data_IF_033679938014
#
_entry.id   IF_033679938014
#
_cell.length_a   1.000
_cell.length_b   1.000
_cell.length_c   1.000
_cell.angle_alpha   90.00
_cell.angle_beta   90.00
_cell.angle_gamma   90.00
#
_symmetry.space_group_name_H-M   'P 1'
#
loop_
_entity.id
_entity.type
_entity.pdbx_description
1 polymer ?
#
# COMPACT_ATOMS: atom_id res chain seq x y z
N UNK A 1 13.30 -3.92 2.34
CA UNK A 1 13.51 -4.93 3.24
C UNK A 1 13.44 -6.01 1.93
N UNK A 2 14.30 -7.10 2.72
CA UNK A 2 14.62 -8.42 2.20
C UNK A 2 13.49 -9.43 3.08
N UNK A 3 12.83 -10.04 2.29
CA UNK A 3 11.63 -11.18 2.88
C UNK A 3 12.22 -12.50 2.25
N UNK A 4 11.82 -13.71 2.94
CA UNK A 4 12.20 -15.07 2.97
C UNK A 4 10.90 -15.82 2.71
N UNK A 5 10.81 -16.65 1.80
CA UNK A 5 9.60 -17.67 1.66
C UNK A 5 10.32 -18.87 1.35
N UNK A 6 9.31 -20.02 2.07
CA UNK A 6 9.20 -21.51 1.40
C UNK A 6 8.72 -21.44 0.04
N UNK A 7 9.62 -22.07 -1.05
CA UNK A 7 9.12 -22.61 -2.49
C UNK A 7 8.68 -24.09 -1.89
N UNK A 8 7.72 -24.62 -2.30
CA UNK A 8 7.65 -26.26 -2.43
C UNK A 8 7.29 -26.38 -4.07
N UNK A 9 8.62 -27.04 -4.28
CA UNK A 9 8.27 -27.91 -5.47
C UNK A 9 8.11 -29.29 -5.78
N UNK A 10 7.12 -29.75 -6.42
CA UNK A 10 6.80 -31.34 -6.44
C UNK A 10 6.99 -32.38 -8.06
N UNK A 11 7.60 -33.57 -7.87
CA UNK A 11 7.96 -34.13 -9.25
C UNK A 11 6.06 -33.76 -10.14
N UNK A 12 4.78 -33.92 -9.53
CA UNK A 12 3.80 -34.21 -9.87
C UNK A 12 3.39 -32.82 -9.97
N UNK A 13 2.15 -32.21 -11.42
CA UNK A 13 1.80 -31.06 -11.07
C UNK A 13 0.61 -31.20 -10.00
N UNK A 14 0.20 -30.03 -9.78
CA UNK A 14 -0.53 -29.09 -8.33
C UNK A 14 -1.71 -29.07 -8.88
N UNK A 15 -3.00 -30.07 -8.60
CA UNK A 15 -4.30 -29.79 -9.12
C UNK A 15 -4.39 -28.72 -8.60
N UNK A 16 -6.15 -28.28 -9.41
CA UNK A 16 -6.76 -27.35 -9.09
C UNK A 16 -8.28 -27.66 -9.16
N UNK A 17 -9.17 -27.04 -9.08
CA UNK A 17 -10.63 -27.67 -9.56
C UNK A 17 -11.31 -26.44 -10.78
N UNK A 18 -11.74 -27.30 -11.50
CA UNK A 18 -12.15 -26.82 -12.74
C UNK A 18 -12.82 -25.82 -13.11
N UNK A 19 -13.46 -24.78 -11.76
CA UNK A 19 -14.05 -23.79 -11.97
C UNK A 19 -13.36 -22.02 -11.80
N UNK A 20 -12.47 -21.97 -12.39
CA UNK A 20 -11.10 -20.97 -12.53
C UNK A 20 -11.02 -20.64 -11.29
N UNK A 21 -10.27 -21.51 -10.11
CA UNK A 21 -9.80 -20.95 -8.93
C UNK A 21 -8.35 -21.05 -9.06
N UNK A 22 -7.83 -21.26 -9.44
CA UNK A 22 -5.87 -21.44 -9.92
C UNK A 22 -5.59 -21.43 -8.09
N UNK A 23 -6.18 -22.03 -7.67
CA UNK A 23 -5.77 -22.50 -5.97
C UNK A 23 -5.41 -23.89 -5.73
N UNK A 24 -4.07 -24.00 -5.23
CA UNK A 24 -3.33 -25.55 -4.76
C UNK A 24 -4.42 -26.34 -4.51
N UNK A 25 -4.57 -27.70 -4.75
CA UNK A 25 -4.66 -28.78 -4.66
C UNK A 25 -6.74 -28.44 -3.88
N UNK A 26 -7.48 -27.26 -4.38
CA UNK A 26 -8.96 -26.71 -4.49
C UNK A 26 -9.69 -28.05 -4.77
N UNK A 27 -10.48 -28.49 -3.89
CA UNK A 27 -11.85 -29.33 -3.45
C UNK A 27 -12.84 -28.71 -2.81
N UNK A 28 -14.05 -29.75 -2.75
CA UNK A 28 -15.08 -28.83 -2.32
C UNK A 28 -15.37 -29.11 -0.62
N UNK A 29 -14.84 -30.04 -0.10
CA UNK A 29 -14.63 -30.00 1.35
C UNK A 29 -12.92 -30.38 1.86
N UNK A 30 -12.58 -30.39 3.19
CA UNK A 30 -11.22 -30.66 3.46
C UNK A 30 -10.86 -31.50 3.19
N UNK A 31 -9.32 -32.40 2.67
CA UNK A 31 -9.03 -33.62 2.42
C UNK A 31 -7.38 -33.45 2.78
N UNK A 32 -6.71 -34.85 2.40
CA UNK A 32 -5.26 -35.07 2.57
C UNK A 32 -4.64 -35.19 1.12
N UNK A 33 -3.69 -34.55 1.04
CA UNK A 33 -3.14 -33.66 0.23
C UNK A 33 -1.69 -34.84 -0.09
N UNK A 34 -1.33 -35.46 -1.36
CA UNK A 34 0.06 -36.08 -1.59
C UNK A 34 0.78 -35.48 -2.01
N UNK A 35 1.87 -35.39 -1.59
CA UNK A 35 3.12 -34.42 -2.06
C UNK A 35 4.55 -35.69 -2.81
N UNK A 36 4.50 -35.44 -3.60
CA UNK A 36 5.24 -36.33 -4.34
C UNK A 36 7.05 -35.80 -4.50
N UNK A 37 7.35 -36.46 -3.97
CA UNK A 37 9.16 -35.86 -4.46
C UNK A 37 9.27 -34.45 -3.73
N UNK A 38 8.68 -33.89 -2.64
CA UNK A 38 8.45 -32.46 -2.78
C UNK A 38 9.77 -31.79 -2.08
N UNK A 39 10.57 -31.24 -2.99
CA UNK A 39 11.64 -30.36 -3.18
C UNK A 39 11.85 -28.90 -2.06
N UNK A 40 12.31 -28.24 -1.19
CA UNK A 40 11.96 -27.19 -0.56
C UNK A 40 13.47 -26.16 -0.81
N UNK A 41 13.02 -24.99 -1.72
CA UNK A 41 14.13 -23.86 -2.14
C UNK A 41 13.39 -22.54 -1.31
N UNK A 42 14.42 -21.57 -0.90
CA UNK A 42 13.89 -20.35 -0.69
C UNK A 42 13.75 -19.05 -1.66
N UNK A 43 12.61 -18.40 -1.88
CA UNK A 43 12.39 -17.00 -2.36
C UNK A 43 12.81 -15.91 -1.87
N UNK A 44 13.78 -15.22 -2.43
CA UNK A 44 13.74 -13.60 -1.87
C UNK A 44 13.33 -12.74 -2.35
N UNK A 45 12.42 -11.78 -1.35
CA UNK A 45 11.31 -10.89 -2.70
C UNK A 45 12.12 -9.86 -1.60
N UNK A 46 12.60 -8.69 -2.50
CA UNK A 46 12.81 -7.07 -1.81
C UNK A 46 11.08 -6.39 -1.85
N UNK A 47 11.22 -5.67 -1.11
CA UNK A 47 10.34 -4.99 -0.62
C UNK A 47 10.03 -3.51 -0.13
N UNK A 48 9.63 -2.43 -0.57
CA UNK A 48 9.78 -1.42 -0.02
C UNK A 48 9.59 -0.44 1.13
N UNK A 49 8.63 -1.37 1.84
CA UNK A 49 8.53 -1.37 3.33
C UNK A 49 8.35 -2.53 4.45
N UNK A 50 8.51 -2.09 5.57
CA UNK A 50 8.26 -2.86 6.89
C UNK A 50 7.32 -3.81 7.02
N UNK A 51 6.35 -4.23 6.39
CA UNK A 51 4.95 -4.84 6.12
C UNK A 51 4.82 -5.65 5.17
N UNK A 52 5.35 -7.13 5.16
CA UNK A 52 4.65 -8.04 4.05
C UNK A 52 3.74 -8.30 3.84
N UNK A 53 2.71 -7.15 3.04
CA UNK A 53 1.29 -6.90 2.76
C UNK A 53 1.45 -7.31 1.41
N UNK A 54 0.81 -8.81 1.96
CA UNK A 54 0.87 -9.50 0.83
C UNK A 54 -0.61 -9.43 0.11
N UNK A 55 -0.45 -9.03 -1.05
CA UNK A 55 -1.47 -9.37 -2.04
C UNK A 55 -2.30 -8.40 -1.33
N UNK A 56 -2.90 -7.28 -1.87
CA UNK A 56 -4.13 -6.66 -2.85
C UNK A 56 -3.62 -7.40 -4.39
N UNK A 57 -4.54 -7.65 -4.90
CA UNK A 57 -4.55 -7.83 -6.37
C UNK A 57 -4.31 -6.65 -7.15
N UNK A 58 -3.20 -5.98 -6.89
CA UNK A 58 -3.51 -4.62 -7.35
C UNK A 58 -1.93 -4.22 -7.70
N UNK A 59 -0.99 -4.10 -8.72
CA UNK A 59 0.24 -4.18 -9.02
C UNK A 59 1.03 -2.62 -8.14
N UNK A 60 0.20 -1.85 -7.66
CA UNK A 60 0.76 -0.19 -7.27
C UNK A 60 1.00 -0.24 -5.91
N UNK A 61 0.54 -1.16 -5.14
CA UNK A 61 1.33 -0.79 -3.20
C UNK A 61 1.96 -0.96 -2.93
N UNK A 62 3.33 -2.35 -3.63
CA UNK A 62 4.50 -2.62 -3.10
C UNK A 62 5.27 -2.97 -4.17
N UNK A 63 6.75 -2.01 -4.40
CA UNK A 63 7.49 -2.38 -5.11
C UNK A 63 8.02 -4.19 -4.74
N UNK A 64 7.45 -5.18 -4.73
CA UNK A 64 7.88 -6.42 -4.40
C UNK A 64 7.88 -7.19 -5.25
N UNK A 65 9.80 -7.45 -5.20
CA UNK A 65 10.06 -7.68 -6.86
C UNK A 65 11.09 -9.18 -6.40
N UNK A 66 11.29 -10.09 -7.21
CA UNK A 66 12.35 -11.11 -6.92
C UNK A 66 13.47 -10.84 -6.49
N UNK A 67 14.27 -10.83 -5.88
CA UNK A 67 15.29 -10.22 -5.15
C UNK A 67 17.01 -10.89 -5.64
N UNK A 68 16.88 -11.89 -6.26
CA UNK A 68 17.94 -12.69 -6.87
C UNK A 68 16.56 -13.95 -7.78
N UNK A 69 17.73 -14.36 -8.79
CA UNK A 69 16.94 -15.35 -10.10
C UNK A 69 16.72 -16.45 -9.23
N UNK A 70 15.52 -16.93 -9.47
CA UNK A 70 15.18 -18.38 -8.26
C UNK A 70 14.63 -19.64 -9.07
N UNK A 71 15.04 -20.60 -9.28
CA UNK A 71 14.57 -21.71 -9.94
C UNK A 71 13.26 -22.12 -8.80
N UNK A 72 12.34 -22.65 -10.60
CA UNK A 72 10.96 -22.72 -10.36
C UNK A 72 10.28 -23.93 -11.09
N UNK A 73 9.52 -24.68 -11.07
CA UNK A 73 8.83 -25.93 -11.68
C UNK A 73 9.89 -26.87 -11.61
N UNK A 74 9.24 -28.10 -12.40
CA UNK A 74 10.38 -29.41 -12.07
C UNK A 74 10.14 -29.97 -13.43
N UNK A 75 11.39 -30.33 -13.56
CA UNK A 75 11.79 -31.42 -15.09
C UNK A 75 11.86 -30.19 -15.85
N UNK A 76 11.19 -30.60 -17.24
CA UNK A 76 11.29 -30.12 -18.53
C UNK A 76 10.42 -28.53 -18.68
N UNK A 77 9.56 -28.57 -16.94
CA UNK A 77 8.57 -27.32 -16.80
C UNK A 77 9.56 -26.23 -16.09
N UNK A 78 10.70 -26.88 -15.65
CA UNK A 78 11.39 -25.62 -14.89
C UNK A 78 11.61 -24.31 -15.93
N UNK A 79 11.63 -23.36 -14.95
CA UNK A 79 11.79 -22.06 -15.53
C UNK A 79 12.60 -21.23 -14.11
N UNK A 80 13.40 -20.31 -14.32
CA UNK A 80 13.60 -18.96 -13.43
C UNK A 80 12.62 -17.93 -13.26
N UNK A 81 12.12 -17.74 -11.79
CA UNK A 81 11.50 -16.48 -11.94
C UNK A 81 13.05 -15.65 -11.69
N UNK A 82 12.52 -14.35 -12.66
CA UNK A 82 14.35 -13.84 -12.28
C UNK A 82 13.91 -12.59 -11.81
N UNK A 83 15.32 -12.14 -11.18
CA UNK A 83 15.12 -10.73 -10.08
C UNK A 83 14.43 -9.60 -11.12
N UNK A 84 13.80 -9.14 -9.88
CA UNK A 84 12.96 -7.77 -10.78
C UNK A 84 11.32 -8.24 -10.79
N UNK A 85 11.47 -9.30 -10.95
CA UNK A 85 9.85 -10.33 -11.24
C UNK A 85 9.09 -10.20 -10.04
N UNK A 86 7.99 -9.16 -10.53
CA UNK A 86 6.92 -8.91 -9.75
C UNK A 86 5.99 -10.09 -9.60
N UNK A 87 6.00 -9.78 -8.26
CA UNK A 87 4.36 -11.44 -8.19
C UNK A 87 3.56 -10.58 -7.63
N UNK A 88 2.26 -11.59 -8.51
CA UNK A 88 0.90 -10.93 -7.61
C UNK A 88 -0.16 -12.59 -7.38
N UNK A 89 -0.56 -11.91 -6.03
CA UNK A 89 -1.50 -13.22 -5.65
C UNK A 89 -2.95 -12.70 -4.92
N UNK A 90 -3.78 -13.60 -5.79
CA UNK A 90 -5.33 -13.11 -5.72
C UNK A 90 -5.84 -14.48 -4.63
N UNK A 91 -5.75 -15.19 -4.54
CA UNK A 91 -6.01 -16.49 -3.78
C UNK A 91 -5.15 -17.40 -3.47
N UNK A 92 -5.15 -18.65 -2.40
CA UNK A 92 -4.93 -19.63 -1.95
C UNK A 92 -5.15 -20.93 -1.67
N UNK A 93 -4.66 -21.54 -0.83
CA UNK A 93 -4.86 -23.04 0.26
C UNK A 93 -4.69 -22.50 1.62
N UNK A 94 -5.62 -22.71 2.28
CA UNK A 94 -5.44 -22.83 3.72
C UNK A 94 -4.50 -24.25 3.65
N UNK A 95 -3.82 -24.60 3.93
CA UNK A 95 -3.69 -25.79 4.46
C UNK A 95 -2.81 -25.97 5.69
N UNK A 96 -3.46 -27.13 6.60
CA UNK A 96 -2.82 -27.69 7.77
C UNK A 96 -2.18 -28.60 8.16
N UNK A 97 -1.10 -28.59 8.92
CA UNK A 97 -0.49 -30.15 9.22
C UNK A 97 -0.46 -30.80 10.23
N UNK A 98 -0.35 -32.06 10.18
CA UNK A 98 -0.89 -32.92 11.20
C UNK A 98 -0.31 -32.81 12.52
N UNK A 99 0.71 -31.28 13.10
CA UNK A 99 0.89 -30.70 14.12
C UNK A 99 0.23 -29.58 14.38
N UNK A 100 -1.03 -29.44 13.82
CA UNK A 100 -1.88 -27.99 13.89
C UNK A 100 -1.46 -26.89 13.41
N UNK A 101 -0.20 -26.53 12.68
CA UNK A 101 0.13 -25.45 12.16
C UNK A 101 -0.40 -25.55 10.96
N UNK A 102 -0.67 -23.95 11.02
CA UNK A 102 -1.64 -24.00 9.34
C UNK A 102 -0.50 -22.76 8.59
N UNK A 103 -0.64 -23.57 7.66
CA UNK A 103 -0.14 -22.32 6.60
C UNK A 103 -0.54 -22.05 4.93
N UNK A 104 -0.19 -21.24 4.64
CA UNK A 104 -0.94 -20.20 3.16
C UNK A 104 -0.15 -20.91 2.07
N UNK A 105 -0.73 -21.52 1.09
CA UNK A 105 0.03 -22.06 -0.14
C UNK A 105 -0.70 -21.45 -1.57
N UNK A 106 0.25 -20.89 -2.12
CA UNK A 106 -0.48 -20.15 -3.73
C UNK A 106 0.54 -20.71 -4.78
N UNK A 107 0.13 -20.73 -5.45
CA UNK A 107 1.00 -20.19 -7.05
C UNK A 107 1.84 -19.01 -7.32
N UNK A 108 3.02 -19.27 -7.61
CA UNK A 108 3.46 -17.93 -7.79
C UNK A 108 3.17 -17.43 -9.30
N UNK A 109 2.67 -15.99 -9.60
CA UNK A 109 1.97 -15.55 -10.73
C UNK A 109 2.94 -14.55 -11.00
N UNK A 110 3.19 -14.35 -12.18
CA UNK A 110 3.99 -13.40 -12.58
C UNK A 110 2.86 -12.23 -12.81
N UNK A 111 2.94 -11.32 -12.28
CA UNK A 111 1.83 -9.74 -12.65
C UNK A 111 2.76 -9.02 -13.42
N UNK A 112 1.28 -8.52 -14.33
CA UNK A 112 0.91 -7.94 -15.79
C UNK A 112 0.71 -6.46 -15.63
N UNK A 113 1.93 -5.48 -15.76
CA UNK A 113 1.47 -4.15 -15.29
C UNK A 113 0.15 -3.83 -16.19
N UNK A 114 0.11 -4.21 -17.51
CA UNK A 114 -0.84 -3.61 -18.04
C UNK A 114 -2.54 -4.22 -17.85
N UNK A 115 -2.59 -4.68 -17.14
CA UNK A 115 -3.70 -6.01 -16.94
C UNK A 115 -3.88 -6.44 -15.51
N UNK A 116 -4.56 -5.86 -14.69
CA UNK A 116 -4.66 -6.49 -12.60
C UNK A 116 -5.28 -7.81 -13.04
N UNK A 117 -5.57 -7.87 -14.28
CA UNK A 117 -5.71 -9.73 -14.03
C UNK A 117 -4.19 -10.53 -14.12
N UNK A 118 -4.31 -11.30 -12.90
CA UNK A 118 -3.63 -11.79 -12.48
C UNK A 118 -2.21 -12.89 -13.52
N UNK A 119 -1.46 -12.84 -14.23
CA UNK A 119 -0.69 -12.71 -15.13
C UNK A 119 -0.40 -14.52 -15.01
N UNK A 120 0.12 -15.14 -15.96
CA UNK A 120 0.74 -16.64 -15.97
C UNK A 120 0.92 -16.94 -14.72
N UNK A 121 0.89 -18.04 -14.17
CA UNK A 121 1.50 -19.48 -13.52
C UNK A 121 2.54 -19.80 -13.79
N UNK A 122 3.63 -19.40 -13.07
CA UNK A 122 5.14 -19.46 -13.24
C UNK A 122 5.53 -20.97 -12.40
N UNK A 123 5.98 -22.04 -13.10
CA UNK A 123 6.43 -23.26 -12.94
C UNK A 123 5.30 -24.06 -13.49
N UNK A 124 4.31 -23.95 -14.28
CA UNK A 124 3.35 -25.04 -14.79
C UNK A 124 2.49 -25.40 -13.79
N UNK A 125 2.25 -24.79 -12.51
CA UNK A 125 1.73 -25.78 -11.33
C UNK A 125 2.61 -26.53 -10.62
N UNK A 126 3.93 -26.82 -10.28
CA UNK A 126 4.51 -28.09 -9.86
C UNK A 126 5.23 -26.99 -8.73
N UNK A 127 4.99 -26.17 -8.90
CA UNK A 127 5.69 -25.09 -7.42
C UNK A 127 4.69 -24.38 -6.47
N UNK A 128 4.49 -24.07 -5.90
CA UNK A 128 3.86 -23.18 -4.61
C UNK A 128 4.68 -22.22 -3.77
N UNK A 129 4.23 -21.32 -3.23
CA UNK A 129 5.10 -20.45 -2.08
C UNK A 129 4.21 -20.98 -1.10
N UNK A 130 5.17 -21.14 -0.06
CA UNK A 130 4.03 -21.00 1.61
C UNK A 130 4.62 -20.33 2.24
N UNK A 131 3.71 -20.20 3.14
CA UNK A 131 3.51 -18.76 4.19
C UNK A 131 3.11 -19.41 5.18
N UNK A 132 3.70 -19.81 6.45
CA UNK A 132 3.66 -20.18 7.99
C UNK A 132 2.45 -18.58 8.41
N UNK A 133 1.59 -19.73 9.13
CA UNK A 133 0.28 -18.33 9.83
C UNK A 133 0.76 -18.86 11.30
N UNK A 134 0.83 -17.47 12.00
CA UNK A 134 1.14 -17.96 13.47
C UNK A 134 0.00 -18.37 13.89
N UNK A 135 -0.08 -19.11 15.19
CA UNK A 135 -1.18 -19.87 15.71
C UNK A 135 -1.53 -18.30 16.57
N UNK A 136 -2.86 -18.86 17.86
CA UNK A 136 -2.87 -17.94 18.69
C UNK A 136 -1.95 -17.12 19.67
N UNK A 137 -1.10 -17.79 19.99
CA UNK A 137 0.30 -17.03 20.33
C UNK A 137 0.85 -16.67 20.19
N UNK A 138 1.16 -16.40 18.73
CA UNK A 138 1.85 -15.82 17.76
C UNK A 138 2.51 -16.41 17.40
N UNK A 139 3.01 -17.76 17.54
CA UNK A 139 3.98 -19.05 16.98
C UNK A 139 4.12 -18.92 15.77
N UNK A 140 5.14 -18.95 15.01
CA UNK A 140 5.05 -19.47 13.79
C UNK A 140 5.99 -21.01 13.31
N UNK A 141 4.71 -21.70 12.32
CA UNK A 141 5.04 -22.96 12.20
C UNK A 141 6.37 -22.99 11.30
N UNK A 142 7.20 -23.68 11.12
CA UNK A 142 7.89 -24.35 10.03
C UNK A 142 7.09 -25.42 8.96
N UNK A 143 7.39 -24.79 7.73
CA UNK A 143 6.36 -26.19 6.53
C UNK A 143 7.42 -27.47 6.68
N UNK A 144 6.79 -28.58 6.94
CA UNK A 144 7.83 -29.91 6.78
C UNK A 144 6.82 -30.97 6.26
N UNK A 145 7.76 -31.09 4.90
CA UNK A 145 6.92 -31.63 3.84
C UNK A 145 6.77 -33.37 4.44
N UNK A 146 7.49 -34.03 5.43
CA UNK A 146 7.34 -35.19 5.69
C UNK A 146 5.93 -35.36 6.32
N UNK A 147 5.00 -34.31 7.13
CA UNK A 147 4.23 -34.67 7.79
C UNK A 147 2.65 -34.48 7.00
N UNK A 148 1.67 -34.95 7.45
CA UNK A 148 1.00 -35.46 6.66
C UNK A 148 0.12 -33.76 6.97
N UNK A 149 -0.38 -33.54 5.28
CA UNK A 149 -0.69 -31.71 4.94
C UNK A 149 -1.86 -32.03 4.32
N UNK A 150 -3.56 -31.62 5.06
CA UNK A 150 -4.76 -31.15 4.82
C UNK A 150 -4.63 -30.16 3.99
N UNK A 151 -5.19 -29.95 3.02
CA UNK A 151 -6.09 -29.08 1.91
C UNK A 151 -7.59 -28.56 3.43
N UNK A 152 -7.27 -27.14 3.98
CA UNK A 152 -8.64 -27.08 4.51
C UNK A 152 -10.05 -26.21 3.57
N UNK A 153 -9.49 -25.27 2.95
CA UNK A 153 -10.17 -23.96 2.40
C UNK A 153 -9.76 -23.05 1.50
N UNK A 154 -10.06 -22.77 0.21
CA UNK A 154 -9.77 -21.18 -0.46
C UNK A 154 -10.44 -20.67 0.60
N UNK A 155 -8.56 -19.47 0.75
CA UNK A 155 -8.69 -18.69 1.76
C UNK A 155 -8.60 -16.73 0.39
N UNK A 156 -9.01 -16.08 0.49
CA UNK A 156 -8.52 -14.84 -0.12
C UNK A 156 -7.23 -14.35 0.19
N UNK A 157 -6.88 -13.55 -0.31
CA UNK A 157 -5.31 -13.30 0.46
C UNK A 157 -5.80 -12.02 1.38
N UNK A 158 -6.98 -10.98 0.90
CA UNK A 158 -8.12 -11.41 1.35
C UNK A 158 -8.14 -10.53 3.23
N UNK A 159 -8.05 -12.51 3.40
CA UNK A 159 -8.76 -12.69 5.12
C UNK A 159 -7.37 -13.86 5.48
N UNK A 160 -6.80 -13.82 4.77
CA UNK A 160 -5.10 -14.39 5.60
C UNK A 160 -4.04 -13.18 6.46
N UNK A 161 -4.49 -11.99 5.82
CA UNK A 161 -4.11 -10.72 6.48
C UNK A 161 -3.68 -10.45 8.22
N UNK A 162 -4.49 -11.11 8.87
CA UNK A 162 -3.95 -10.84 10.36
C UNK A 162 -3.13 -11.36 11.13
N UNK A 163 -2.82 -12.08 10.08
CA UNK A 163 -1.28 -13.38 10.47
C UNK A 163 0.03 -13.63 9.75
N UNK A 164 0.27 -12.50 8.63
CA UNK A 164 1.29 -12.82 7.75
C UNK A 164 2.58 -11.60 8.78
N UNK A 165 2.92 -12.20 9.88
CA UNK A 165 4.00 -11.27 10.42
C UNK A 165 5.61 -12.54 10.43
N UNK A 166 5.95 -12.30 9.12
CA UNK A 166 7.23 -13.32 8.49
C UNK A 166 8.53 -12.79 8.86
N UNK A 167 9.35 -13.05 8.89
CA UNK A 167 10.97 -13.27 9.10
C UNK A 167 11.16 -12.17 8.49
N UNK A 168 12.10 -10.93 8.99
CA UNK A 168 13.01 -10.24 8.47
C UNK A 168 14.27 -11.37 8.07
N UNK A 169 14.62 -11.11 6.44
CA UNK A 169 16.21 -12.33 6.25
C UNK A 169 17.03 -11.80 6.83
N UNK A 170 17.56 -12.52 7.19
CA UNK A 170 19.12 -12.92 8.35
C UNK A 170 19.97 -11.87 7.42
N UNK A 171 19.95 -10.76 8.06
CA UNK A 171 21.51 -9.36 7.84
C UNK A 171 22.42 -10.04 6.78
N UNK A 172 22.94 -9.33 5.85
CA UNK A 172 24.02 -10.24 4.77
C UNK A 172 25.48 -10.71 5.43
N UNK A 173 25.60 -11.58 5.48
CA UNK A 173 27.28 -11.85 5.95
C UNK A 173 28.04 -10.77 6.01
N UNK A 174 28.67 -10.55 6.95
CA UNK A 174 30.09 -9.30 6.87
C UNK A 174 30.80 -10.02 6.19
N UNK A 175 30.72 -8.72 5.00
CA UNK A 175 31.98 -8.88 3.57
C UNK A 175 32.70 -9.73 4.16
N UNK A 176 33.66 -10.54 3.61
CA UNK A 176 34.84 -11.68 3.74
C UNK A 176 36.18 -10.81 4.37
N UNK A 177 37.03 -10.86 5.10
CA UNK A 177 38.04 -10.41 5.41
C UNK A 177 38.85 -10.13 4.43
N UNK A 178 39.37 -8.85 3.90
CA UNK A 178 40.29 -8.40 3.16
C UNK A 178 41.57 -9.24 2.74
N UNK A 179 41.99 -9.72 2.08
CA UNK A 179 42.77 -10.64 1.16
C UNK A 179 44.10 -10.18 1.84
N UNK A 180 44.95 -11.23 3.01
CA UNK A 180 46.34 -10.82 3.21
C UNK A 180 47.01 -9.79 2.33
N UNK A 181 47.88 -8.73 2.87
CA UNK A 181 48.81 -8.47 2.23
C UNK A 181 49.49 -8.80 1.52
N UNK A 182 49.40 -8.71 -0.09
CA UNK A 182 50.63 -9.22 -0.71
C UNK A 182 51.63 -9.77 -0.09
N UNK A 183 52.68 -10.68 -0.17
CA UNK A 183 54.09 -10.74 0.40
C UNK A 183 55.11 -9.61 -0.03
N UNK A 184 55.86 -9.51 1.09
CA UNK A 184 57.21 -8.18 0.44
C UNK A 184 58.14 -8.32 -0.63
N UNK A 185 58.06 -7.89 -1.85
CA UNK A 185 58.70 -7.90 -2.69
C UNK A 185 60.08 -9.10 -2.62
N UNK A 186 60.12 -9.80 -3.79
CA UNK A 186 61.90 -10.09 -3.44
C UNK A 186 62.76 -9.05 -3.07
N UNK A 187 64.01 -9.48 -2.44
CA UNK A 187 65.35 -8.57 -2.33
C UNK A 187 65.77 -7.93 -3.98
N UNK A 188 65.85 -6.89 -3.95
CA UNK A 188 66.73 -6.66 -5.29
C UNK A 188 67.69 -7.55 -5.69
N UNK A 189 67.63 -7.78 -7.08
CA UNK A 189 68.91 -8.88 -7.23
C UNK A 189 69.87 -7.78 -7.79
N UNK A 190 71.47 -7.52 -7.53
CA UNK A 190 72.11 -6.96 -7.87
C UNK A 190 72.17 -6.71 -9.44
N UNK A 191 72.40 -5.30 -9.90
CA UNK A 191 72.68 -4.72 -11.32
C UNK A 191 73.59 -5.51 -11.69
N UNK A 192 73.78 -5.83 -12.80
CA UNK A 192 75.29 -6.15 -13.81
C UNK A 192 75.73 -4.72 -14.19
N UNK A 193 77.22 -4.39 -14.11
CA UNK A 193 77.86 -3.44 -14.54
C UNK A 193 77.55 -2.79 -15.92
N UNK A 194 77.69 -1.83 -15.60
CA UNK A 194 76.87 -0.10 -16.93
C UNK A 194 78.18 -0.57 -18.36
N UNK A 195 77.89 -0.89 -19.33
CA UNK A 195 78.21 -0.93 -20.74
C UNK A 195 79.15 0.62 -20.74
N UNK A 196 79.89 0.86 -21.78
CA UNK A 196 80.40 2.59 -21.85
C UNK A 196 79.76 2.91 -23.05
N UNK A 197 79.74 4.69 -22.58
CA UNK A 197 78.72 5.53 -23.67
C UNK A 197 78.76 5.93 -24.93
N UNK A 198 78.02 5.38 -25.60
CA UNK A 198 78.04 6.08 -27.30
C UNK A 198 78.09 7.34 -27.45
N UNK A 199 78.65 8.07 -28.87
CA UNK A 199 78.91 9.21 -28.91
C UNK A 199 77.21 10.17 -29.25
N UNK A 200 77.36 11.80 -28.84
CA UNK A 200 76.16 12.00 -29.40
C UNK A 200 75.73 12.74 -30.47
N UNK A 201 74.50 12.67 -30.82
CA UNK A 201 73.70 13.04 -32.04
C UNK A 201 73.83 14.49 -32.61
N UNK A 202 73.47 14.88 -33.38
CA UNK A 202 72.59 16.21 -33.41
C UNK A 202 71.84 16.67 -33.41
N UNK A 203 71.22 17.81 -33.50
CA UNK A 203 69.77 18.45 -32.98
C UNK A 203 68.84 18.44 -34.13
N UNK A 204 67.29 17.94 -34.07
CA UNK A 204 66.93 17.64 -35.10
C UNK A 204 65.14 19.18 -34.51
N UNK A 205 64.87 19.41 -35.82
CA UNK A 205 63.99 20.58 -35.54
C UNK A 205 62.50 20.57 -34.98
N UNK A 206 61.79 21.39 -34.37
CA UNK A 206 60.28 21.68 -34.07
C UNK A 206 59.79 20.61 -34.56
N UNK A 207 58.27 20.09 -34.13
CA UNK A 207 57.39 19.77 -35.10
C UNK A 207 56.06 20.79 -35.07
N UNK A 208 55.57 21.26 -36.34
CA UNK A 208 54.02 21.61 -36.12
C UNK A 208 52.53 21.48 -35.44
N UNK A 209 52.37 22.00 -35.03
CA UNK A 209 50.99 21.77 -34.27
C UNK A 209 49.69 20.78 -35.00
N UNK A 210 49.05 20.22 -34.36
CA UNK A 210 48.32 19.02 -34.70
C UNK A 210 47.14 20.08 -34.59
N UNK A 211 46.05 19.86 -35.24
CA UNK A 211 44.60 20.43 -34.88
C UNK A 211 43.41 19.77 -34.26
N UNK A 212 42.87 20.13 -33.30
CA UNK A 212 41.72 19.75 -32.18
C UNK A 212 40.55 18.59 -33.07
N UNK A 213 40.19 17.68 -32.38
CA UNK A 213 38.76 16.85 -32.88
C UNK A 213 37.58 17.48 -31.92
N UNK A 214 36.88 17.51 -33.30
CA UNK A 214 34.97 17.71 -33.07
C UNK A 214 34.87 17.42 -32.21
N UNK A 215 33.23 18.34 -31.18
CA UNK A 215 32.93 17.66 -30.11
C UNK A 215 31.44 16.86 -30.68
N UNK A 216 30.85 15.95 -29.63
CA UNK A 216 30.09 14.75 -29.85
C UNK A 216 28.41 15.60 -30.24
N UNK A 217 27.89 14.66 -30.67
CA UNK A 217 26.56 15.35 -30.91
C UNK A 217 25.63 15.47 -29.37
N UNK A 218 24.48 16.22 -29.17
CA UNK A 218 23.49 16.02 -28.26
C UNK A 218 22.79 14.87 -28.04
N UNK A 219 22.15 14.60 -27.11
CA UNK A 219 21.53 13.61 -26.70
C UNK A 219 19.93 13.61 -26.81
N UNK A 220 19.05 12.25 -27.20
CA UNK A 220 17.91 12.18 -28.01
C UNK A 220 16.91 12.76 -26.91
N UNK A 221 15.43 13.20 -27.11
CA UNK A 221 14.47 13.94 -26.47
C UNK A 221 14.00 12.97 -25.77
N UNK A 222 13.28 12.27 -24.46
CA UNK A 222 12.83 11.69 -23.57
C UNK A 222 11.59 11.27 -24.82
N UNK A 223 11.00 10.20 -25.18
CA UNK A 223 9.79 9.20 -25.02
C UNK A 223 8.51 10.21 -24.26
N UNK A 224 7.40 9.88 -24.80
CA UNK A 224 6.17 10.37 -24.44
C UNK A 224 6.02 9.13 -22.89
N UNK A 225 5.97 9.73 -21.80
CA UNK A 225 5.38 8.56 -20.65
C UNK A 225 4.07 8.42 -20.52
N UNK A 226 3.89 7.03 -20.89
CA UNK A 226 2.54 6.52 -20.31
C UNK A 226 1.75 6.69 -19.37
N UNK A 227 0.17 7.06 -19.60
CA UNK A 227 -0.45 8.07 -18.52
C UNK A 227 -0.52 6.74 -17.42
N UNK A 228 -0.35 7.20 -16.24
CA UNK A 228 -0.93 6.07 -15.19
C UNK A 228 -2.23 5.83 -14.15
N UNK A 229 -2.71 4.52 -14.34
CA UNK A 229 -3.56 4.13 -13.90
C UNK A 229 -4.54 4.11 -12.58
N UNK A 230 -5.32 4.32 -12.17
CA UNK A 230 -5.87 4.63 -11.28
C UNK A 230 -5.64 4.08 -9.43
N UNK A 231 -4.86 4.60 -8.42
CA UNK A 231 -4.61 3.83 -7.30
C UNK A 231 -5.35 3.02 -6.59
N UNK A 232 -5.45 1.75 -6.18
CA UNK A 232 -6.42 0.51 -5.42
C UNK A 232 -6.40 0.90 -3.95
N UNK A 233 -7.79 -0.01 -3.13
CA UNK A 233 -8.66 1.05 -2.28
C UNK A 233 -8.53 0.25 -0.70
N UNK A 234 -8.26 1.01 0.56
CA UNK A 234 -7.83 0.32 1.75
C UNK A 234 -8.86 -0.02 2.32
N UNK A 235 -9.01 -1.26 3.02
CA UNK A 235 -10.42 -1.57 3.54
C UNK A 235 -10.43 -1.07 4.92
N UNK A 236 -10.79 0.69 5.18
CA UNK A 236 -11.02 1.61 5.77
C UNK A 236 -12.21 2.00 5.89
N UNK A 237 -13.99 1.83 6.57
CA UNK A 237 -14.88 2.86 6.70
C UNK A 237 -14.30 4.06 7.15
N UNK A 238 -15.15 5.22 6.05
CA UNK A 238 -14.67 6.81 6.33
C UNK A 238 -15.42 6.72 8.14
N UNK A 239 -14.64 7.54 8.58
CA UNK A 239 -15.34 7.38 10.43
C UNK A 239 -14.77 8.90 11.03
N UNK A 240 -15.61 9.56 11.48
CA UNK A 240 -15.24 10.41 12.60
C UNK A 240 -14.67 9.93 14.21
N UNK A 241 -13.90 10.45 15.12
CA UNK A 241 -13.99 9.75 15.91
C UNK A 241 -14.93 10.31 17.22
N UNK A 242 -15.01 9.83 18.54
CA UNK A 242 -16.01 10.50 19.21
C UNK A 242 -15.71 11.58 19.60
N UNK A 243 -16.01 12.37 20.05
CA UNK A 243 -16.16 14.06 20.48
C UNK A 243 -15.96 14.92 19.32
N UNK A 244 -15.65 13.77 18.13
CA UNK A 244 -15.69 15.23 17.11
C UNK A 244 -16.78 16.35 16.86
N UNK A 245 -17.26 17.56 16.52
CA UNK A 245 -18.48 18.26 16.52
C UNK A 245 -18.60 17.94 15.04
N UNK A 246 -19.80 17.95 14.77
CA UNK A 246 -20.32 18.57 13.25
C UNK A 246 -21.23 19.10 13.17
N UNK A 247 -20.93 20.64 12.23
CA UNK A 247 -21.91 21.51 11.91
C UNK A 247 -23.49 21.32 11.82
N UNK A 248 -24.31 21.29 12.61
CA UNK A 248 -25.81 21.04 12.07
C UNK A 248 -26.42 22.66 12.12
N UNK A 249 -27.90 22.45 11.85
CA UNK A 249 -28.73 23.22 11.49
C UNK A 249 -28.67 24.27 13.63
N UNK A 250 -28.53 23.29 14.15
CA UNK A 250 -28.53 23.69 15.23
C UNK A 250 -27.14 24.28 16.19
N UNK A 251 -26.12 24.49 15.30
CA UNK A 251 -24.92 24.39 15.79
C UNK A 251 -24.10 23.37 16.30
N UNK A 252 -22.85 23.38 16.10
CA UNK A 252 -22.26 22.12 16.10
C UNK A 252 -22.47 21.51 17.45
N UNK A 253 -22.89 20.08 16.84
CA UNK A 253 -22.63 18.94 17.71
C UNK A 253 -22.05 17.67 17.75
N UNK A 254 -21.91 17.00 19.31
CA UNK A 254 -20.66 15.95 18.90
C UNK A 254 -21.15 14.61 18.30
N UNK A 255 -20.69 14.05 17.32
CA UNK A 255 -20.83 13.31 16.31
C UNK A 255 -21.98 11.83 17.08
N UNK A 256 -21.62 11.62 18.65
CA UNK A 256 -22.52 10.38 18.58
C UNK A 256 -23.48 10.82 19.49
N UNK A 257 -23.96 12.25 19.38
CA UNK A 257 -25.43 12.51 19.69
C UNK A 257 -26.54 12.88 18.36
N UNK A 258 -25.52 12.81 17.22
CA UNK A 258 -26.23 12.87 15.75
C UNK A 258 -27.50 11.58 15.65
N UNK A 259 -28.89 12.24 15.17
CA UNK A 259 -29.57 11.14 14.97
C UNK A 259 -30.16 10.78 13.55
N UNK A 260 -30.44 9.77 12.88
CA UNK A 260 -31.08 9.75 11.74
C UNK A 260 -32.46 11.28 11.78
N UNK A 261 -32.50 12.10 10.35
CA UNK A 261 -33.40 13.05 10.68
C UNK A 261 -32.83 14.27 11.16
N UNK A 262 -31.44 14.34 11.89
CA UNK A 262 -31.14 15.61 12.03
C UNK A 262 -29.95 16.36 10.79
N UNK A 263 -30.73 17.43 10.59
CA UNK A 263 -29.73 18.07 9.55
C UNK A 263 -28.35 18.41 9.70
N UNK A 264 -27.49 18.31 9.14
CA UNK A 264 -26.03 18.74 8.97
C UNK A 264 -25.56 19.81 7.76
N UNK A 265 -24.75 20.78 7.76
CA UNK A 265 -24.67 21.78 6.96
C UNK A 265 -23.32 20.92 5.70
N UNK A 266 -24.01 21.08 4.86
CA UNK A 266 -23.13 20.09 3.58
C UNK A 266 -22.86 21.53 2.33
N UNK A 267 -22.20 22.00 2.09
CA UNK A 267 -20.82 22.47 0.95
C UNK A 267 -21.54 23.25 0.07
N UNK A 268 -22.53 22.38 -0.74
CA UNK A 268 -23.08 22.17 -2.10
C UNK A 268 -25.14 22.01 -1.53
N UNK A 269 -25.35 21.25 -1.11
CA UNK A 269 -26.45 21.24 -0.72
C UNK A 269 -27.28 21.74 0.44
N UNK A 270 -26.55 22.97 1.13
CA UNK A 270 -27.04 23.30 2.53
C UNK A 270 -27.08 22.65 2.89
N UNK A 271 -28.69 22.46 4.11
CA UNK A 271 -28.54 22.14 5.08
C UNK A 271 -29.13 20.25 4.81
N UNK A 272 -29.13 19.11 5.32
CA UNK A 272 -28.99 17.94 4.25
C UNK A 272 -29.53 16.64 5.61
N UNK A 273 -30.67 15.99 5.71
CA UNK A 273 -31.14 15.27 6.85
C UNK A 273 -29.91 13.90 6.41
N UNK A 274 -29.37 13.46 7.73
CA UNK A 274 -28.46 12.33 7.98
C UNK A 274 -29.83 10.93 7.74
N UNK A 275 -29.90 10.41 6.95
CA UNK A 275 -30.59 9.23 6.40
C UNK A 275 -30.08 7.87 7.76
N UNK A 276 -28.41 8.00 7.96
CA UNK A 276 -28.37 6.82 8.96
C UNK A 276 -27.15 7.14 9.64
N UNK A 277 -26.93 6.78 10.69
CA UNK A 277 -25.96 7.15 11.93
C UNK A 277 -25.39 5.73 12.22
N UNK A 278 -24.16 5.16 11.81
CA UNK A 278 -23.67 3.90 12.65
C UNK A 278 -22.25 4.31 13.59
N UNK A 279 -21.99 3.27 14.32
CA UNK A 279 -20.79 3.31 14.78
C UNK A 279 -20.36 1.91 15.01
N UNK A 280 -18.78 2.20 15.09
CA UNK A 280 -18.03 1.12 15.64
C UNK A 280 -16.85 1.22 16.49
N UNK A 281 -16.80 0.18 17.57
CA UNK A 281 -15.46 0.80 18.66
C UNK A 281 -14.52 -0.20 18.35
N UNK A 282 -13.59 0.57 18.01
CA UNK A 282 -11.99 -0.49 18.34
C UNK A 282 -11.27 -0.40 19.39
N UNK A 283 -11.37 -1.55 20.38
CA UNK A 283 -10.35 -1.91 21.43
C UNK A 283 -8.60 -1.28 20.28
N UNK A 284 -7.59 -1.02 21.71
CA UNK A 284 -6.45 -0.97 21.89
C UNK A 284 -5.67 -2.47 20.99
N UNK A 285 -5.91 -3.16 21.87
CA UNK A 285 -6.07 -4.95 20.93
C UNK A 285 -6.69 -4.68 19.28
N UNK A 286 -7.44 -4.19 19.05
CA UNK A 286 -7.85 -4.29 17.81
C UNK A 286 -6.82 -3.28 16.57
N UNK A 287 -6.60 -2.04 17.53
CA UNK A 287 -5.51 -1.46 16.97
C UNK A 287 -3.77 -1.61 16.77
N UNK A 288 -4.11 -2.47 17.77
CA UNK A 288 -2.39 -3.19 17.81
C UNK A 288 -2.34 -4.51 16.62
N UNK A 289 -3.50 -5.10 16.85
CA UNK A 289 -3.63 -6.29 15.09
C UNK A 289 -3.85 -5.39 14.09
N UNK A 290 -4.07 -4.03 13.74
CA UNK A 290 -4.45 -3.69 12.98
C UNK A 290 -3.88 -1.54 13.04
N UNK A 291 -2.30 -2.15 12.50
CA UNK A 291 -1.69 -0.74 13.14
C UNK A 291 -2.53 0.53 11.74
N UNK A 292 -2.17 -0.17 10.27
CA UNK A 292 -3.07 0.62 9.63
C UNK A 292 -4.55 1.54 9.73
N UNK A 293 -4.96 0.84 10.80
CA UNK A 293 -6.24 1.04 10.86
C UNK A 293 -6.47 2.36 12.08
N UNK A 294 -5.33 2.78 12.63
CA UNK A 294 -5.11 3.76 13.74
C UNK A 294 -5.35 5.09 13.25
N UNK A 295 -6.30 5.61 14.35
CA UNK A 295 -6.60 7.29 13.83
C UNK A 295 -5.55 8.24 13.38
N UNK A 296 -6.22 9.01 12.19
CA UNK A 296 -5.62 10.02 11.86
C UNK A 296 -5.89 11.54 12.60
N UNK A 297 -4.84 12.21 13.04
CA UNK A 297 -4.88 13.50 13.93
C UNK A 297 -4.46 14.77 13.25
N UNK A 298 -5.42 15.47 12.54
CA UNK A 298 -5.24 16.81 11.86
C UNK A 298 -5.36 17.89 12.71
N UNK A 299 -4.22 18.27 13.46
CA UNK A 299 -4.22 18.90 14.24
C UNK A 299 -4.76 20.41 13.88
N UNK A 300 -5.05 21.62 15.04
CA UNK A 300 -5.85 22.79 14.62
C UNK A 300 -5.21 23.42 14.02
N UNK A 301 -5.67 24.16 12.75
CA UNK A 301 -4.96 25.03 11.84
C UNK A 301 -4.14 24.22 10.91
N UNK A 302 -3.79 22.82 10.74
CA UNK A 302 -2.98 22.04 9.92
C UNK A 302 -3.59 21.71 8.44
N UNK A 303 -4.66 22.04 8.00
CA UNK A 303 -4.98 22.61 6.56
C UNK A 303 -4.75 23.60 6.45
N UNK A 304 -5.09 24.57 6.71
CA UNK A 304 -5.14 26.36 6.48
C UNK A 304 -5.66 26.84 7.49
N UNK A 305 -5.60 28.25 7.03
CA UNK A 305 -6.23 29.32 8.11
C UNK A 305 -7.12 29.03 8.45
N UNK A 306 -6.63 28.45 10.58
CA UNK A 306 -7.95 28.45 11.11
C UNK A 306 -8.83 27.03 10.61
N UNK A 307 -8.27 26.13 9.99
CA UNK A 307 -9.23 24.54 9.86
C UNK A 307 -7.71 23.89 9.89
N UNK A 308 -8.27 22.36 10.68
CA UNK A 308 -9.56 22.59 11.09
C UNK A 308 -9.93 23.96 12.87
N UNK A 309 -10.66 24.10 13.18
CA UNK A 309 -10.93 24.82 14.51
C UNK A 309 -10.14 24.54 15.44
N UNK A 310 -10.36 22.96 15.83
CA UNK A 310 -9.79 22.18 16.85
C UNK A 310 -9.16 20.57 16.53
N UNK A 311 -8.72 19.96 16.94
CA UNK A 311 -7.75 18.86 16.61
C UNK A 311 -8.81 17.81 15.82
N UNK A 312 -9.04 17.98 14.54
CA UNK A 312 -9.68 16.57 14.06
C UNK A 312 -9.11 15.45 14.11
N UNK A 313 -9.73 13.92 14.87
CA UNK A 313 -9.48 12.92 14.58
C UNK A 313 -10.26 12.18 14.00
N UNK A 314 -10.01 11.56 12.77
CA UNK A 314 -10.80 10.62 11.68
C UNK A 314 -9.87 9.37 11.43
N UNK A 315 -11.14 8.33 10.71
CA UNK A 315 -9.74 6.95 10.50
C UNK A 315 -9.28 7.29 9.27
N UNK A 316 -7.99 6.19 9.11
CA UNK A 316 -7.40 7.17 7.81
C UNK A 316 -7.80 6.75 6.19
N UNK A 317 -8.86 6.33 6.26
CA UNK A 317 -9.55 6.42 5.00
C UNK A 317 -10.49 7.82 4.81
N UNK A 318 -10.38 8.22 5.80
CA UNK A 318 -11.30 9.58 5.54
C UNK A 318 -11.09 10.32 5.29
N UNK A 319 -11.73 11.00 3.94
CA UNK A 319 -11.66 12.18 3.14
C UNK A 319 -11.87 13.60 3.31
N UNK A 320 -10.60 14.55 3.90
CA UNK A 320 -11.00 15.84 4.08
C UNK A 320 -10.38 16.60 2.42
N UNK A 321 -11.58 17.82 2.46
CA UNK A 321 -11.37 18.41 1.18
C UNK A 321 -10.19 19.73 0.95
N UNK A 322 -9.73 19.42 0.18
CA UNK A 322 -8.54 20.18 -0.54
C UNK A 322 -8.64 20.94 -1.80
N UNK A 323 -8.47 22.41 -1.27
CA UNK A 323 -8.57 23.19 -2.46
C UNK A 323 -7.54 24.22 -2.49
N UNK A 324 -6.62 24.40 -3.06
CA UNK A 324 -5.34 24.98 -3.35
C UNK A 324 -4.72 25.72 -4.79
N UNK A 325 -4.00 26.59 -5.28
CA UNK A 325 -3.93 26.48 -6.68
C UNK A 325 -3.08 25.42 -7.44
N UNK A 326 -2.32 24.51 -6.13
CA UNK A 326 -1.97 23.57 -6.46
C UNK A 326 -2.76 22.41 -6.87
N UNK A 327 -3.78 21.98 -6.00
CA UNK A 327 -4.99 21.37 -6.19
C UNK A 327 -5.19 21.39 -7.97
N UNK A 328 -6.12 22.42 -8.25
CA UNK A 328 -5.84 23.73 -9.20
C UNK A 328 -5.36 23.02 -11.02
N UNK A 329 -4.24 23.04 -10.45
CA UNK A 329 -2.93 22.76 -11.37
C UNK A 329 -2.67 21.46 -11.84
N UNK A 330 -2.72 20.59 -10.51
CA UNK A 330 -2.69 18.83 -10.75
C UNK A 330 -3.90 18.20 -11.08
N UNK A 331 -4.87 18.64 -11.05
CA UNK A 331 -6.16 17.52 -11.22
C UNK A 331 -6.97 18.30 -11.84
N UNK A 332 -6.62 19.17 -12.36
CA UNK A 332 -8.29 20.15 -13.60
C UNK A 332 -9.22 20.80 -12.46
N UNK A 333 -9.34 20.42 -11.54
CA UNK A 333 -9.76 20.77 -10.29
C UNK A 333 -10.12 21.56 -9.10
N UNK A 334 -11.29 22.39 -9.07
CA UNK A 334 -10.84 23.31 -7.35
C UNK A 334 -10.70 22.99 -6.22
N UNK A 335 -11.14 21.65 -6.41
CA UNK A 335 -11.71 20.30 -5.02
C UNK A 335 -11.58 19.26 -5.54
N UNK A 336 -10.52 18.41 -4.60
CA UNK A 336 -10.68 17.25 -4.28
C UNK A 336 -10.57 16.76 -3.16
N UNK A 337 -11.20 15.33 -3.03
CA UNK A 337 -11.32 14.58 -1.72
C UNK A 337 -10.16 13.91 -1.61
N UNK A 338 -9.26 13.87 -0.42
CA UNK A 338 -8.32 13.32 -0.23
C UNK A 338 -8.40 12.67 1.33
N UNK A 339 -7.54 11.01 1.33
CA UNK A 339 -7.88 10.44 2.32
C UNK A 339 -6.91 10.69 3.22
N UNK A 340 -7.00 10.73 4.52
CA UNK A 340 -6.35 11.63 5.74
C UNK A 340 -5.10 10.67 5.72
N UNK A 341 -4.86 9.33 6.01
CA UNK A 341 -3.32 8.57 5.93
C UNK A 341 -2.16 9.35 4.84
N UNK A 342 -2.82 9.56 3.85
CA UNK A 342 -1.99 9.95 2.94
C UNK A 342 -1.56 11.70 3.17
N UNK A 343 -2.03 12.29 3.62
CA UNK A 343 -1.31 13.43 4.58
C UNK A 343 -0.94 13.26 5.66
N UNK A 344 -0.78 12.46 6.19
CA UNK A 344 0.27 11.99 7.51
C UNK A 344 1.48 11.94 7.16
N UNK A 345 2.09 12.97 7.56
CA UNK A 345 3.98 13.45 7.17
C UNK A 345 3.68 14.58 7.42
N UNK A 346 2.32 15.72 6.89
CA UNK A 346 2.42 16.71 6.96
C UNK A 346 2.85 17.36 8.46
N UNK A 347 3.14 18.81 7.94
CA UNK A 347 2.92 19.84 9.57
C UNK A 347 1.99 19.46 10.47
N UNK A 348 1.73 19.05 11.37
CA UNK A 348 0.28 18.70 12.12
C UNK A 348 -0.69 17.80 11.93
N UNK A 349 -0.31 16.92 10.98
CA UNK A 349 -0.87 15.80 10.30
C UNK A 349 -0.22 14.30 10.83
N UNK A 350 -0.94 13.54 11.75
CA UNK A 350 -0.13 12.21 12.22
C UNK A 350 -0.63 11.53 12.56
N UNK A 351 -0.45 10.39 12.52
CA UNK A 351 -1.18 8.99 12.96
C UNK A 351 -1.17 9.10 14.45
N UNK A 352 -2.25 8.38 15.46
CA UNK A 352 -2.53 8.22 16.52
C UNK A 352 -1.82 6.94 17.24
N UNK A 353 -0.14 6.69 17.42
CA UNK A 353 0.10 5.26 18.15
C UNK A 353 -0.12 4.83 19.43
N UNK A 354 -0.35 5.78 20.12
CA UNK A 354 -0.80 5.48 21.88
C UNK A 354 -2.58 5.84 22.12
N UNK A 355 -3.17 4.91 21.83
CA UNK A 355 -4.52 4.88 22.26
C UNK A 355 -5.56 3.54 22.94
N UNK A 356 -5.86 3.80 23.75
CA UNK A 356 -6.65 2.99 24.37
C UNK A 356 -7.82 2.62 23.53
N UNK A 357 -8.16 2.76 22.41
CA UNK A 357 -9.01 2.70 21.13
C UNK A 357 -9.72 3.76 20.80
N UNK A 358 -10.53 3.40 19.53
CA UNK A 358 -11.22 4.83 19.03
C UNK A 358 -13.19 4.12 19.28
N UNK A 359 -13.82 4.63 19.27
CA UNK A 359 -14.96 4.99 18.59
C UNK A 359 -15.12 5.71 17.21
N UNK A 360 -15.93 4.94 16.16
CA UNK A 360 -15.81 5.91 15.05
C UNK A 360 -17.48 5.93 14.84
N UNK A 361 -17.65 6.76 13.92
CA UNK A 361 -19.02 6.73 13.72
C UNK A 361 -19.25 7.77 12.12
N UNK A 362 -19.85 6.97 11.63
CA UNK A 362 -20.27 6.99 9.94
C UNK A 362 -21.55 7.90 9.65
N UNK A 363 -21.81 8.92 8.97
CA UNK A 363 -22.72 9.70 8.68
C UNK A 363 -23.27 9.76 7.31
N UNK A 364 -24.01 8.82 6.97
CA UNK A 364 -24.80 8.93 5.61
C UNK A 364 -26.00 9.85 5.45
N UNK A 365 -25.72 10.55 4.10
CA UNK A 365 -26.80 11.44 3.58
C UNK A 365 -27.73 10.46 2.22
N UNK A 366 -28.38 11.02 1.20
CA UNK A 366 -28.99 10.88 0.54
C UNK A 366 -28.01 10.67 -0.81
N UNK A 367 -27.15 11.55 -0.82
CA UNK A 367 -26.12 11.85 -2.06
C UNK A 367 -24.77 11.63 -1.00
N UNK A 368 -23.65 11.12 -1.65
CA UNK A 368 -22.38 11.76 -1.15
C UNK A 368 -22.26 13.46 -0.93
N UNK A 369 -22.04 14.16 0.30
CA UNK A 369 -22.12 15.40 0.46
C UNK A 369 -20.29 15.48 1.22
N UNK A 370 -20.13 16.77 1.29
CA UNK A 370 -18.90 17.34 1.76
C UNK A 370 -19.68 18.19 3.03
N UNK A 371 -19.40 17.62 4.33
CA UNK A 371 -19.62 18.54 5.42
C UNK A 371 -18.77 19.30 6.09
N UNK A 372 -19.10 19.80 7.58
CA UNK A 372 -18.20 20.71 8.65
C UNK A 372 -18.14 19.80 9.54
N UNK A 373 -16.75 18.98 9.92
CA UNK A 373 -16.35 18.30 10.75
C UNK A 373 -15.40 19.39 11.63
N UNK A 374 -15.27 20.13 12.88
CA UNK A 374 -14.73 20.31 13.91
C UNK A 374 -13.95 21.57 12.47
N UNK A 375 -14.89 22.06 12.35
CA UNK A 375 -14.37 23.49 11.22
C UNK A 375 -13.79 23.08 10.15
N UNK A 376 -13.58 22.03 9.76
CA UNK A 376 -12.87 21.39 8.61
C UNK A 376 -14.20 20.71 7.20
N UNK A 377 -14.26 21.16 6.21
CA UNK A 377 -15.01 19.99 5.38
C UNK A 377 -13.75 19.12 5.20
N UNK A 378 -15.18 18.15 5.06
CA UNK A 378 -14.74 16.66 5.35
C UNK A 378 -15.83 15.53 4.30
N UNK A 379 -15.78 14.17 4.00
CA UNK A 379 -16.75 13.87 3.28
C UNK A 379 -17.89 12.82 4.95
N UNK A 380 -19.07 12.84 3.85
CA UNK A 380 -20.01 11.95 4.36
C UNK A 380 -19.66 10.77 4.19
N UNK A 381 -20.18 9.73 4.63
CA UNK A 381 -20.28 7.90 3.87
C UNK A 381 -20.35 7.95 2.36
N UNK A 382 -19.84 7.87 1.78
CA UNK A 382 -19.56 7.22 0.40
C UNK A 382 -19.84 5.78 0.10
N UNK A 383 -21.13 5.13 0.23
CA UNK A 383 -21.49 3.78 0.73
C UNK A 383 -20.62 2.78 -0.33
N UNK A 384 -19.54 2.70 -0.83
CA UNK A 384 -19.50 1.77 -2.30
C UNK A 384 -18.99 0.85 -1.76
N UNK A 385 -18.62 -0.65 -2.51
CA UNK A 385 -18.48 -1.67 -2.00
C UNK A 385 -17.46 -2.34 -1.12
N UNK A 386 -16.50 -1.31 -0.58
CA UNK A 386 -15.65 -0.99 0.05
C UNK A 386 -15.90 -0.79 1.37
N UNK A 387 -16.80 0.21 1.36
CA UNK A 387 -17.02 1.31 2.85
C UNK A 387 -18.13 -0.25 3.43
N UNK A 388 -18.72 -0.24 2.68
CA UNK A 388 -20.21 -1.26 3.18
C UNK A 388 -18.99 -2.80 3.57
N UNK A 389 -17.88 -3.48 3.49
CA UNK A 389 -17.50 -4.48 3.58
C UNK A 389 -16.91 -4.08 5.22
N UNK A 390 -16.65 -3.35 5.45
CA UNK A 390 -16.18 -2.62 7.25
C UNK A 390 -17.50 -2.90 7.60
N UNK A 391 -18.74 -2.95 7.51
CA UNK A 391 -19.46 -2.98 8.55
C UNK A 391 -20.39 -4.35 8.26
N UNK A 392 -21.02 -4.77 9.58
CA UNK A 392 -21.44 -5.99 9.62
C UNK A 392 -23.03 -6.11 8.93
N UNK A 393 -23.21 -7.65 8.68
CA UNK A 393 -24.44 -7.84 8.00
C UNK A 393 -25.68 -6.67 8.34
N UNK A 394 -26.22 -6.85 9.58
CA UNK A 394 -27.23 -6.48 9.65
C UNK A 394 -27.25 -4.96 9.01
N UNK A 395 -26.17 -3.87 9.60
CA UNK A 395 -25.65 -2.54 8.93
C UNK A 395 -25.63 -2.48 7.95
N UNK A 396 -24.71 -3.25 7.09
CA UNK A 396 -25.12 -3.08 5.57
C UNK A 396 -26.38 -3.37 4.79
N UNK A 397 -27.36 -4.69 5.71
CA UNK A 397 -28.64 -4.12 5.18
C UNK A 397 -29.52 -3.28 5.37
N UNK A 398 -29.82 -2.51 6.59
CA UNK A 398 -30.07 -0.89 6.78
C UNK A 398 -29.62 -0.16 5.47
N UNK A 399 -27.98 0.25 5.48
CA UNK A 399 -27.72 0.79 4.61
C UNK A 399 -28.31 0.45 2.93
N UNK A 400 -28.46 -0.42 2.29
CA UNK A 400 -28.55 -0.95 1.30
C UNK A 400 -30.78 -0.97 1.22
N UNK A 401 -31.10 -0.55 2.41
CA UNK A 401 -32.22 -0.51 2.47
C UNK A 401 -32.55 1.06 2.27
N UNK A 402 -32.00 2.04 2.54
CA UNK A 402 -32.22 3.34 2.55
C UNK A 402 -31.71 4.53 1.53
N UNK A 403 -30.12 3.37 0.62
CA UNK A 403 -29.95 3.93 -0.63
C UNK A 403 -29.60 3.10 -1.73
N UNK A 404 -29.41 3.24 -3.02
CA UNK A 404 -28.82 2.36 -3.82
C UNK A 404 -26.84 2.71 -3.77
N UNK A 405 -26.35 2.20 -3.24
CA UNK A 405 -24.81 2.66 -3.08
C UNK A 405 -24.19 2.92 -4.46
N UNK A 406 -24.38 2.20 -5.64
CA UNK A 406 -23.75 2.09 -6.93
C UNK A 406 -24.30 3.18 -7.71
N UNK A 407 -25.30 3.88 -7.04
CA UNK A 407 -25.69 5.14 -7.75
C UNK A 407 -25.48 6.25 -7.20
N UNK A 408 -24.86 6.25 -6.13
CA UNK A 408 -23.90 7.41 -5.38
C UNK A 408 -22.55 7.66 -5.51
N UNK A 409 -22.76 9.00 -6.70
CA UNK A 409 -20.96 9.50 -7.11
C UNK A 409 -20.41 10.10 -6.11
N UNK A 410 -19.03 10.40 -6.16
CA UNK A 410 -18.61 11.10 -5.13
C UNK A 410 -19.27 12.63 -5.34
N UNK A 411 -18.98 13.19 -3.96
CA UNK A 411 -19.31 14.79 -4.15
C UNK A 411 -18.14 15.30 -5.34
N UNK A 412 -17.17 15.07 -4.78
CA UNK A 412 -15.90 15.39 -5.77
C UNK A 412 -14.79 14.82 -6.14
N UNK A 413 -13.68 14.66 -6.97
CA UNK A 413 -12.72 13.44 -7.28
C UNK A 413 -12.10 13.51 -5.83
N UNK A 414 -12.12 11.73 -6.81
CA UNK A 414 -10.94 11.03 -5.48
C UNK A 414 -9.55 10.61 -6.49
N UNK A 415 -8.75 11.76 -6.17
CA UNK A 415 -7.55 11.95 -6.99
C UNK A 415 -7.08 10.18 -6.76
N UNK A 416 -6.15 9.34 -7.08
CA UNK A 416 -5.44 7.91 -7.43
C UNK A 416 -4.05 9.38 -6.14
N UNK A 417 -3.87 7.62 -5.33
CA UNK A 417 -2.97 7.71 -4.38
C UNK A 417 -1.10 8.45 -4.60
N UNK A 418 -0.81 7.69 -5.76
CA UNK A 418 0.20 8.61 -6.08
C UNK A 418 0.08 9.95 -6.89
N UNK A 419 -0.52 10.66 -7.21
CA UNK A 419 -1.03 11.97 -7.52
C UNK A 419 -1.30 12.59 -5.94
N UNK A 420 -1.77 11.91 -5.43
CA UNK A 420 -1.90 12.92 -3.91
C UNK A 420 -0.19 12.71 -3.06
N UNK A 421 0.38 11.57 -3.23
CA UNK A 421 1.53 11.61 -2.87
C UNK A 421 2.57 12.53 -3.30
N UNK A 422 2.48 13.07 -5.01
CA UNK A 422 3.03 13.95 -5.47
C UNK A 422 2.25 15.33 -5.17
N UNK A 423 1.03 15.23 -4.81
CA UNK A 423 0.39 16.69 -3.74
C UNK A 423 1.14 17.18 -3.09
N UNK A 424 1.12 16.28 -2.23
CA UNK A 424 1.90 16.51 -0.43
C UNK A 424 3.32 16.74 -0.42
N UNK A 425 4.33 16.62 -1.71
CA UNK A 425 5.15 16.58 -1.87
C UNK A 425 5.77 18.00 -2.24
N UNK A 426 4.98 18.11 -3.19
CA UNK A 426 4.29 19.88 -3.87
C UNK A 426 4.24 20.95 -2.97
N UNK A 427 3.28 20.12 -1.30
CA UNK A 427 3.15 21.72 -0.09
C UNK A 427 4.15 21.53 0.20
N UNK A 428 4.94 20.40 0.68
CA UNK A 428 6.19 20.55 1.41
C UNK A 428 7.68 21.25 0.78
N UNK A 429 7.44 20.99 -0.47
CA UNK A 429 8.39 22.36 -1.76
C UNK A 429 7.69 23.42 -1.26
N UNK A 430 6.15 23.92 -1.19
CA UNK A 430 5.76 25.17 -0.97
C UNK A 430 5.25 25.55 0.15
N UNK A 431 6.16 25.58 1.30
CA UNK A 431 5.46 25.88 2.42
C UNK A 431 4.56 27.35 2.82
N UNK A 432 4.69 27.99 2.24
CA UNK A 432 3.66 29.26 2.18
C UNK A 432 2.14 29.03 1.66
N UNK A 433 1.87 27.57 1.15
CA UNK A 433 0.47 27.50 0.22
C UNK A 433 0.16 26.05 0.90
N UNK A 434 -1.00 26.59 1.51
CA UNK A 434 -2.15 25.88 2.54
C UNK A 434 -2.73 24.79 1.92
N UNK A 435 -2.69 23.84 2.27
CA UNK A 435 -3.86 22.73 1.61
C UNK A 435 -5.27 22.91 1.07
N UNK A 436 -5.74 24.24 1.66
CA UNK A 436 -7.37 24.63 2.25
C UNK A 436 -7.05 26.27 1.55
N UNK A 437 -6.69 26.71 0.87
CA UNK A 437 -6.80 28.56 0.40
C UNK A 437 -7.67 28.91 -0.13
N UNK A 438 -8.14 30.36 0.37
CA UNK A 438 -8.83 31.46 0.04
C UNK A 438 -10.32 30.46 0.01
N UNK A 439 -10.82 29.67 1.03
CA UNK A 439 -12.23 28.79 1.10
C UNK A 439 -12.61 29.84 2.04
N UNK A 440 -14.01 30.64 1.99
CA UNK A 440 -14.62 30.86 2.94
C UNK A 440 -15.25 29.97 4.19
N UNK A 441 -14.29 30.43 5.53
CA UNK A 441 -14.82 30.06 6.64
C UNK A 441 -15.86 29.11 6.91
N UNK A 442 -16.42 28.11 7.17
CA UNK A 442 -17.30 27.44 7.16
C UNK A 442 -18.54 28.18 7.71
N UNK A 443 -19.78 28.31 7.45
CA UNK A 443 -20.74 29.85 7.87
C UNK A 443 -20.43 29.57 9.61
N UNK A 444 -20.19 30.18 10.43
CA UNK A 444 -20.42 30.70 11.79
C UNK A 444 -21.70 30.47 11.99
N UNK A 445 -22.14 30.07 13.78
CA UNK A 445 -23.32 29.88 14.47
C UNK A 445 -24.50 30.70 13.73
N UNK A 446 -24.09 32.02 13.22
CA UNK A 446 -25.05 32.73 12.52
C UNK A 446 -25.45 33.12 11.03
N UNK A 447 -24.41 32.23 10.06
CA UNK A 447 -24.47 32.40 8.58
C UNK A 447 -25.34 31.17 8.28
N UNK A 448 -25.25 30.09 8.71
CA UNK A 448 -25.77 28.59 8.27
C UNK A 448 -27.70 28.79 8.42
N UNK A 449 -28.44 29.77 9.28
CA UNK A 449 -29.45 30.18 9.33
C UNK A 449 -29.85 30.94 7.62
N UNK A 450 -28.88 31.99 7.28
CA UNK A 450 -29.32 32.96 6.87
C UNK A 450 -28.87 31.98 5.12
N UNK A 451 -28.18 30.96 4.73
CA UNK A 451 -28.41 29.98 3.61
C UNK A 451 -29.22 29.07 3.79
N UNK A 452 -30.13 29.18 5.03
CA UNK A 452 -30.93 28.33 4.57
C UNK A 452 -32.71 28.79 4.30
N UNK A 453 -32.41 29.83 3.96
CA UNK A 453 -33.97 30.71 3.92
C UNK A 453 -33.43 31.71 2.11
N UNK A 454 -31.79 31.06 1.43
CA UNK A 454 -31.94 31.82 0.27
C UNK A 454 -31.56 30.61 -0.94
#
# INVERSE_FOLDING_TARGET
MLWQFTILTLSTRIPSASNNTEVPWSAPSPRNITLTDPQLSTLLLRDDDNRFDSGLAVPIETQQTVAADTPIGFGSSASVLTEGTQLGFARGALLRDSNGNDFFAMFPRQLVPDNVSAGPIMGDRFSVIILPIPNAQGTMGTFNPTLTVRWMQTINVSEAYPFLTMIEAPPPPPPPPPPPPPPPPPDPVPEPPPPPPPPPPPPDPTPDPVPDPPPPPPPPDPDPTPDPTPDPPPGGSVCFASGTLILTASGPRPVESLRPGDSVVTRDGGLQPLLWVGHRRLARADLDLAPNQRPIRIAAGALGPGQPVRDLTVSPQHRVLLRSPIVQRMFDAPEVLVPARLLAGLPGIAVIRDSDGVAYWHLLLAAHHVLVAEGAWTESLLPGPMALRAFDAAARAEVRALVVPEEIAPARPLPPGRAVRALVERHLKNPRRHLVEGDPQPPSRTGALDAAEA
#
